data_IF_781180417842
#
_entry.id   IF_781180417842
#
_cell.length_a   1.000
_cell.length_b   1.000
_cell.length_c   1.000
_cell.angle_alpha   90.00
_cell.angle_beta   90.00
_cell.angle_gamma   90.00
#
_symmetry.space_group_name_H-M   'P 1'
#
loop_
_entity.id
_entity.type
_entity.pdbx_description
1 polymer ?
#
# COMPACT_ATOMS: atom_id res chain seq x y z
N UNK A 1 -5.95 -1.87 -8.46
CA UNK A 1 -5.43 -3.32 -9.25
C UNK A 1 -4.34 -3.43 -8.52
N UNK A 2 -3.83 -4.97 -8.83
CA UNK A 2 -2.84 -5.68 -7.91
C UNK A 2 -1.65 -5.38 -9.89
N UNK A 3 -0.36 -5.66 -9.31
CA UNK A 3 0.79 -5.91 -9.91
C UNK A 3 0.59 -6.85 -11.51
N UNK A 4 0.43 -8.02 -11.04
CA UNK A 4 0.30 -8.74 -11.53
C UNK A 4 -1.27 -8.92 -12.49
N UNK A 5 -2.03 -8.82 -12.20
CA UNK A 5 -3.34 -8.62 -12.70
C UNK A 5 -3.05 -7.78 -13.96
N UNK A 6 -2.09 -6.59 -13.62
CA UNK A 6 -1.94 -5.20 -14.67
C UNK A 6 -1.35 -5.71 -15.31
N UNK A 7 -0.24 -7.13 -15.60
CA UNK A 7 0.93 -7.13 -16.31
C UNK A 7 0.21 -8.69 -17.24
N UNK A 8 -1.58 -8.68 -16.92
CA UNK A 8 -2.65 -9.37 -17.67
C UNK A 8 -1.85 -10.91 -17.83
N UNK A 9 -0.82 -11.43 -16.39
CA UNK A 9 0.08 -12.33 -16.95
C UNK A 9 -0.58 -13.37 -15.92
N UNK A 10 -1.54 -12.86 -14.71
CA UNK A 10 -1.96 -13.98 -13.48
C UNK A 10 -3.17 -14.10 -13.85
N UNK A 11 -4.02 -15.03 -13.12
CA UNK A 11 -5.24 -14.82 -12.69
C UNK A 11 -5.86 -14.29 -11.36
N UNK A 12 -6.29 -13.45 -11.27
CA UNK A 12 -6.98 -12.81 -10.18
C UNK A 12 -7.18 -13.81 -8.66
N UNK A 13 -6.30 -13.54 -7.53
CA UNK A 13 -6.39 -14.36 -6.71
C UNK A 13 -6.48 -13.57 -5.08
N UNK A 14 -6.90 -14.21 -4.23
CA UNK A 14 -6.88 -13.54 -2.42
C UNK A 14 -5.71 -12.36 -2.53
N UNK A 15 -4.44 -13.04 -3.35
CA UNK A 15 -2.91 -12.30 -2.51
C UNK A 15 -3.54 -10.68 -3.95
N UNK A 16 -3.68 -11.21 -4.67
CA UNK A 16 -4.25 -9.66 -5.39
C UNK A 16 -5.34 -8.78 -4.56
N UNK A 17 -5.85 -9.26 -4.06
CA UNK A 17 -6.91 -8.48 -3.11
C UNK A 17 -6.08 -8.04 -2.21
N UNK A 18 -5.40 -8.98 -1.37
CA UNK A 18 -4.17 -7.84 -0.43
C UNK A 18 -3.42 -6.82 -0.92
N UNK A 19 -2.74 -7.31 -1.76
CA UNK A 19 -1.96 -6.17 -2.67
C UNK A 19 -2.99 -5.08 -3.19
N UNK A 20 -3.88 -5.11 -3.39
CA UNK A 20 -5.34 -3.86 -3.89
C UNK A 20 -5.68 -3.11 -2.34
N UNK A 21 -6.01 -3.75 -1.62
CA UNK A 21 -6.24 -3.12 0.00
C UNK A 21 -4.87 -2.36 -0.04
N UNK A 22 -3.61 -2.62 0.21
CA UNK A 22 -2.25 -2.34 0.18
C UNK A 22 -2.29 -0.57 -0.88
N UNK A 23 -2.58 -0.81 -2.00
CA UNK A 23 -2.68 0.18 -3.02
C UNK A 23 -3.99 1.28 -2.66
N UNK A 24 -5.20 0.81 -1.78
CA UNK A 24 -6.23 1.69 -1.81
C UNK A 24 -5.75 2.40 -0.54
N UNK A 25 -5.02 1.90 0.40
CA UNK A 25 -4.63 2.31 1.81
C UNK A 25 -3.76 3.39 1.53
N UNK A 26 -2.27 3.04 0.63
CA UNK A 26 -1.44 3.78 0.31
C UNK A 26 -1.87 5.42 -0.93
N UNK A 27 -2.58 5.32 -1.71
CA UNK A 27 -3.71 6.15 -1.81
C UNK A 27 -4.41 7.36 -1.29
N UNK A 28 -5.22 6.57 -0.27
CA UNK A 28 -5.79 7.24 0.75
C UNK A 28 -4.85 8.18 1.50
N UNK A 29 -3.92 7.56 2.02
CA UNK A 29 -2.69 8.38 2.38
C UNK A 29 -1.76 9.74 2.50
N UNK A 30 -2.14 9.76 0.79
CA UNK A 30 -1.26 10.76 -0.12
C UNK A 30 -2.15 11.76 -0.67
N UNK A 31 -3.71 11.23 -0.55
CA UNK A 31 -5.04 12.09 -1.61
C UNK A 31 -5.69 12.74 -0.15
N UNK A 32 -6.17 12.16 0.81
CA UNK A 32 -7.06 12.61 2.04
C UNK A 32 -5.93 13.53 2.99
N UNK A 33 -6.46 14.63 3.60
CA UNK A 33 -5.70 15.26 4.54
C UNK A 33 -6.66 14.73 6.02
N UNK A 34 -7.17 13.75 6.07
CA UNK A 34 -8.51 13.62 6.90
C UNK A 34 -10.22 13.61 6.10
N UNK A 35 -10.73 12.37 7.34
CA UNK A 35 -12.08 12.24 7.17
C UNK A 35 -13.13 13.06 5.69
N UNK A 36 -12.83 12.74 4.60
CA UNK A 36 -13.77 13.73 3.44
C UNK A 36 -13.19 14.90 3.23
N UNK A 37 -11.51 15.12 3.91
CA UNK A 37 -10.84 16.21 3.28
C UNK A 37 -10.18 15.46 1.97
N UNK A 38 -10.36 15.41 0.55
CA UNK A 38 -9.59 15.19 -0.70
C UNK A 38 -8.66 16.60 -0.89
N UNK A 39 -7.62 16.53 -1.32
CA UNK A 39 -6.59 17.60 -1.20
C UNK A 39 -6.92 18.03 -3.06
N UNK A 40 -7.56 17.07 -4.10
CA UNK A 40 -7.61 17.16 -5.15
C UNK A 40 -6.07 16.23 -5.83
N UNK A 41 -5.87 16.82 -6.64
CA UNK A 41 -5.11 16.49 -7.70
C UNK A 41 -3.50 16.55 -7.27
N UNK A 42 -3.21 15.26 -7.09
CA UNK A 42 -1.48 15.19 -6.80
C UNK A 42 -0.57 14.40 -8.14
N UNK A 43 0.58 14.15 -7.96
CA UNK A 43 1.26 13.63 -8.71
C UNK A 43 1.01 12.38 -8.99
N UNK A 44 0.52 11.94 -7.90
CA UNK A 44 -0.26 10.05 -7.88
C UNK A 44 -1.60 10.15 -8.38
N UNK A 45 -2.12 11.23 -9.06
CA UNK A 45 -3.47 10.94 -9.70
C UNK A 45 -3.37 10.14 -11.23
N UNK A 46 -2.05 9.99 -11.32
CA UNK A 46 -1.31 9.03 -12.56
C UNK A 46 -1.86 8.04 -12.15
N UNK A 47 -1.77 7.61 -11.24
CA UNK A 47 -2.06 5.90 -10.90
C UNK A 47 -3.80 5.38 -11.28
N UNK A 48 -4.45 6.64 -11.61
CA UNK A 48 -5.96 5.99 -11.81
C UNK A 48 -5.94 6.57 -13.49
N UNK A 49 -4.94 6.87 -14.54
CA UNK A 49 -5.22 7.19 -15.83
C UNK A 49 -4.19 6.70 -16.40
N UNK A 50 -3.33 6.23 -15.96
CA UNK A 50 -2.23 5.47 -16.38
C UNK A 50 -2.54 4.05 -17.23
N UNK A 51 -1.88 3.52 -18.15
CA UNK A 51 -2.26 1.80 -18.85
C UNK A 51 -1.85 1.41 -17.58
N UNK A 52 -2.27 0.02 -17.99
CA UNK A 52 -2.23 -1.30 -16.89
C UNK A 52 -0.52 -1.46 -16.92
N UNK A 53 0.22 -1.74 -17.96
CA UNK A 53 1.43 -2.02 -18.27
C UNK A 53 2.62 -0.72 -17.90
N UNK A 54 2.23 0.96 -17.48
CA UNK A 54 3.23 1.81 -17.07
C UNK A 54 2.11 1.60 -15.17
N UNK A 55 1.59 1.88 -15.57
CA UNK A 55 0.79 1.71 -13.82
C UNK A 55 1.80 0.29 -12.92
N UNK A 56 1.91 -0.66 -13.48
CA UNK A 56 2.49 -1.88 -12.65
C UNK A 56 3.91 -1.69 -12.83
N UNK A 57 4.83 -1.01 -13.76
CA UNK A 57 6.20 -0.33 -13.32
C UNK A 57 6.39 0.42 -12.34
N UNK A 58 5.42 1.84 -12.22
CA UNK A 58 5.73 2.57 -11.07
C UNK A 58 5.12 2.07 -9.65
N UNK A 59 4.33 0.96 -9.76
CA UNK A 59 3.98 0.22 -8.42
C UNK A 59 5.20 -0.65 -7.95
N UNK A 60 5.79 -1.38 -8.94
CA UNK A 60 7.00 -2.34 -8.71
C UNK A 60 8.16 -0.93 -8.28
N UNK A 61 8.34 -0.48 -8.88
CA UNK A 61 9.30 0.94 -8.55
C UNK A 61 9.41 1.39 -7.08
N UNK A 62 8.11 1.50 -6.89
CA UNK A 62 7.78 2.33 -5.41
C UNK A 62 7.73 1.30 -4.17
N UNK A 63 7.81 -0.31 -4.69
CA UNK A 63 7.91 -1.32 -3.41
C UNK A 63 9.27 -1.49 -3.56
N UNK A 64 10.37 -1.71 -4.43
CA UNK A 64 11.44 -1.94 -4.70
C UNK A 64 12.34 -1.91 -2.97
N UNK A 65 12.79 -1.04 -3.19
CA UNK A 65 13.60 -0.38 -2.25
C UNK A 65 12.80 0.60 -1.26
N UNK A 66 12.95 -0.09 0.22
CA UNK A 66 12.78 0.39 1.48
C UNK A 66 12.67 2.16 1.84
N UNK A 67 14.25 1.97 1.18
CA UNK A 67 13.98 3.56 1.44
C UNK A 67 13.95 4.65 1.01
N UNK A 68 13.88 4.27 -0.52
CA UNK A 68 13.47 5.39 -1.63
C UNK A 68 11.73 5.55 -1.04
N UNK A 69 11.03 3.76 -0.93
CA UNK A 69 9.98 3.96 -0.40
C UNK A 69 9.20 4.90 0.93
N UNK A 70 9.99 4.64 1.96
CA UNK A 70 10.23 5.63 3.37
C UNK A 70 10.11 7.13 2.61
N UNK A 71 11.01 7.71 2.02
CA UNK A 71 11.38 8.78 1.83
C UNK A 71 10.27 9.48 0.77
N UNK A 72 9.46 8.72 0.09
CA UNK A 72 8.14 8.98 -0.82
C UNK A 72 6.91 9.56 0.74
N UNK A 73 6.75 8.04 1.06
CA UNK A 73 5.94 8.53 2.13
C UNK A 73 6.34 9.51 2.96
N UNK A 74 7.34 10.13 3.66
CA UNK A 74 7.47 11.16 4.56
C UNK A 74 7.75 12.35 3.61
N UNK A 75 7.86 12.62 2.38
CA UNK A 75 7.44 13.35 1.63
C UNK A 75 5.99 13.63 1.52
N UNK A 76 4.97 12.76 1.32
CA UNK A 76 4.40 12.83 0.27
C UNK A 76 2.44 12.40 0.95
N UNK A 77 2.94 11.63 2.62
CA UNK A 77 1.90 11.64 3.12
C UNK A 77 1.11 12.81 3.41
N UNK A 78 -0.05 12.98 3.92
CA UNK A 78 -0.57 14.01 4.14
C UNK A 78 -0.40 14.09 5.81
N UNK A 79 -0.93 15.33 6.32
CA UNK A 79 0.03 15.49 7.88
C UNK A 79 -1.13 14.85 8.63
N UNK A 80 -2.60 14.77 8.19
CA UNK A 80 -3.21 13.63 8.61
C UNK A 80 -2.97 12.20 8.80
N UNK A 81 -2.21 11.72 8.00
CA UNK A 81 -1.88 10.34 7.78
C UNK A 81 -0.21 10.14 8.04
N UNK A 82 0.74 10.73 8.37
CA UNK A 82 1.89 11.11 8.64
C UNK A 82 2.02 9.77 9.95
N UNK A 83 1.41 9.99 10.44
CA UNK A 83 1.46 8.56 12.07
C UNK A 83 1.11 7.33 11.19
N UNK A 84 0.69 6.73 10.55
CA UNK A 84 0.45 5.64 9.67
C UNK A 84 1.99 4.75 8.87
N UNK A 85 2.46 6.22 8.41
CA UNK A 85 3.74 5.69 7.97
C UNK A 85 4.82 4.28 8.46
N UNK A 86 5.07 4.04 9.80
CA UNK A 86 5.50 2.89 10.00
C UNK A 86 4.86 1.98 9.54
N UNK A 87 3.17 1.90 10.05
CA UNK A 87 2.28 0.78 9.87
C UNK A 87 2.21 0.31 8.15
N UNK A 88 2.31 1.78 7.19
CA UNK A 88 1.86 1.19 5.82
C UNK A 88 3.41 0.45 5.52
N UNK A 89 4.45 0.96 5.93
CA UNK A 89 5.75 0.32 5.94
C UNK A 89 5.94 -1.11 6.03
N UNK A 90 5.60 -1.08 7.55
CA UNK A 90 5.18 -2.68 7.87
C UNK A 90 4.52 -3.81 7.05
N UNK A 91 3.19 -2.93 6.21
CA UNK A 91 2.44 -3.48 5.56
C UNK A 91 2.85 -3.75 4.51
N UNK A 92 3.91 -2.88 3.69
CA UNK A 92 4.80 -3.33 2.16
C UNK A 92 4.93 -4.54 2.21
N UNK A 93 6.53 -4.77 3.63
CA UNK A 93 6.82 -5.91 3.70
C UNK A 93 6.28 -7.23 3.58
N UNK A 94 4.80 -7.19 4.08
CA UNK A 94 3.87 -8.66 4.03
C UNK A 94 3.59 -8.82 2.64
N UNK A 95 2.89 -7.66 2.32
CA UNK A 95 2.06 -7.45 0.68
C UNK A 95 3.24 -7.96 0.18
N UNK A 96 4.62 -7.64 -0.28
CA UNK A 96 5.47 -7.76 -1.12
C UNK A 96 6.77 -8.25 -0.53
N UNK A 97 6.57 -9.30 -0.18
CA UNK A 97 8.19 -10.17 0.12
C UNK A 97 8.94 -9.58 -0.80
N UNK A 98 10.34 -9.32 -0.25
CA UNK A 98 11.52 -9.26 -0.58
C UNK A 98 11.60 -8.18 -1.48
N UNK A 99 10.72 -7.06 -1.57
CA UNK A 99 10.28 -5.75 -2.32
C UNK A 99 9.14 -6.58 -4.01
N UNK A 100 9.03 -7.73 -4.10
CA UNK A 100 8.39 -7.79 -5.05
C UNK A 100 7.14 -8.32 -4.67
N UNK A 101 5.96 -8.27 -6.28
CA UNK A 101 5.22 -9.01 -5.93
C UNK A 101 5.28 -10.24 -5.88
N UNK A 102 4.01 -11.18 -5.59
CA UNK A 102 3.83 -13.04 -5.16
C UNK A 102 3.92 -13.14 -6.96
N UNK A 103 4.38 -14.28 -6.87
CA UNK A 103 4.87 -14.82 -8.06
C UNK A 103 4.01 -16.35 -7.98
N UNK A 104 4.47 -17.07 -6.69
CA UNK A 104 3.68 -18.80 -6.09
C UNK A 104 2.56 -18.19 -5.46
N UNK A 105 1.42 -18.72 -5.31
CA UNK A 105 0.19 -19.03 -4.47
C UNK A 105 0.99 -19.33 -3.10
N UNK A 106 0.82 -18.10 -2.19
CA UNK A 106 1.01 -18.30 -0.69
C UNK A 106 0.01 -20.07 -0.15
N UNK A 107 0.96 -20.50 0.12
CA UNK A 107 -0.08 -21.65 0.99
C UNK A 107 -0.38 -21.06 2.28
N UNK A 108 0.43 -20.25 3.12
CA UNK A 108 0.10 -20.13 4.68
C UNK A 108 -1.07 -18.28 4.42
N UNK A 109 -1.94 -18.26 3.42
CA UNK A 109 -2.35 -17.02 3.17
C UNK A 109 -3.20 -16.24 4.70
N UNK A 110 -3.80 -17.73 5.05
CA UNK A 110 -4.70 -17.62 6.58
C UNK A 110 -3.25 -16.44 7.20
N UNK A 111 -2.31 -17.05 7.88
CA UNK A 111 -1.55 -16.35 8.60
C UNK A 111 -0.63 -15.65 8.09
N UNK A 112 -0.86 -14.54 7.06
CA UNK A 112 -0.45 -13.48 6.33
C UNK A 112 -1.68 -12.34 6.37
N UNK A 113 -2.95 -12.82 6.18
CA UNK A 113 -3.70 -12.17 6.62
C UNK A 113 -3.82 -11.60 8.09
N UNK A 114 -3.52 -13.05 8.99
CA UNK A 114 -4.02 -12.28 10.45
C UNK A 114 -2.58 -11.38 10.76
N UNK A 115 -1.37 -11.63 10.81
CA UNK A 115 -0.69 -10.80 10.68
C UNK A 115 -1.17 -9.08 9.96
N UNK A 116 -1.22 -9.12 9.14
CA UNK A 116 -1.45 -7.98 8.21
C UNK A 116 -2.36 -7.32 9.70
N UNK A 117 -3.74 -7.92 9.88
CA UNK A 117 -4.32 -7.69 10.56
C UNK A 117 -4.27 -7.22 12.05
N UNK A 118 -2.90 -7.73 12.64
CA UNK A 118 -2.02 -7.25 13.81
C UNK A 118 -1.13 -5.75 13.53
N UNK A 119 -0.68 -6.12 12.30
CA UNK A 119 -0.49 -4.29 12.40
C UNK A 119 -1.55 -3.35 12.27
N UNK A 120 -2.49 -3.66 11.45
CA UNK A 120 -3.67 -2.36 11.39
C UNK A 120 -4.18 -2.58 13.05
N UNK A 121 -4.14 -3.26 13.83
CA UNK A 121 -4.57 -3.13 15.19
C UNK A 121 -3.84 -2.21 15.87
N UNK A 122 -2.66 -2.46 15.72
CA UNK A 122 -1.52 -2.13 16.46
C UNK A 122 -1.35 -0.14 15.93
N UNK A 123 -1.49 0.21 14.43
CA UNK A 123 -1.81 1.41 14.23
C UNK A 123 -2.92 1.85 14.81
N UNK A 124 -4.13 1.47 14.29
CA UNK A 124 -4.91 2.00 15.95
C UNK A 124 -5.23 2.04 16.83
N UNK A 125 -4.39 1.27 17.89
CA UNK A 125 -3.92 1.52 18.92
C UNK A 125 -3.96 2.74 19.54
N UNK A 126 -2.52 2.65 18.51
CA UNK A 126 -1.01 3.55 19.04
C UNK A 126 -1.57 4.84 18.40
N UNK A 127 -1.99 5.35 17.64
CA UNK A 127 -3.14 6.29 17.15
C UNK A 127 -4.17 6.76 18.04
N UNK A 128 -4.94 6.15 18.51
CA UNK A 128 -5.77 6.47 19.64
C UNK A 128 -4.74 6.94 21.11
N UNK A 129 -3.80 6.90 20.99
CA UNK A 129 -2.94 6.61 22.33
C UNK A 129 -2.38 8.64 22.15
N UNK A 130 -2.39 8.80 20.98
CA UNK A 130 -2.20 10.35 20.36
C UNK A 130 -3.01 10.83 20.05
N UNK A 131 -4.27 10.35 20.33
CA UNK A 131 -5.48 11.67 20.29
C UNK A 131 -6.33 12.01 21.88
N UNK A 132 -5.48 11.42 23.23
CA UNK A 132 -5.61 11.33 24.26
C UNK A 132 -4.97 12.13 25.10
#
# INVERSE_FOLDING_TARGET
MAIGVLLDDEQHSFMHDLESFFWVLFWVCIHYDGPGKDIGSTEFECLNYESSGKLAELKKGLISDERAFLKIVEARFMTYHKPLAPYVNRLRKKVFPDGGRWRVPNTKLYLEMTQMREILRAARDDLKELEG
#
